data_IF_035530778976
#
_entry.id   IF_035530778976
#
_cell.length_a   1.000
_cell.length_b   1.000
_cell.length_c   1.000
_cell.angle_alpha   90.00
_cell.angle_beta   90.00
_cell.angle_gamma   90.00
#
_symmetry.space_group_name_H-M   'P 1'
#
loop_
_entity.id
_entity.type
_entity.pdbx_description
1 polymer ?
#
# COMPACT_ATOMS: atom_id res chain seq x y z
N UNK A 1 18.57 -10.83 -1.23
CA UNK A 1 18.15 -9.36 -0.77
C UNK A 1 17.78 -9.63 0.43
N UNK A 2 17.86 -8.96 1.50
CA UNK A 2 17.49 -9.37 2.38
C UNK A 2 16.33 -8.12 3.12
N UNK A 3 15.34 -8.90 3.06
CA UNK A 3 13.84 -8.31 3.62
C UNK A 3 13.81 -7.08 4.39
N UNK A 4 13.44 -5.99 5.06
CA UNK A 4 13.52 -5.15 5.89
C UNK A 4 13.10 -5.79 7.06
N UNK A 5 13.99 -5.31 8.23
CA UNK A 5 13.85 -6.24 9.54
C UNK A 5 12.70 -5.72 10.27
N UNK A 6 11.76 -4.97 9.57
CA UNK A 6 10.15 -4.44 10.10
C UNK A 6 9.29 -4.97 9.93
N UNK A 7 9.53 -6.09 8.63
CA UNK A 7 8.32 -6.86 7.79
C UNK A 7 8.63 -8.31 8.05
N UNK A 8 9.93 -8.49 8.56
CA UNK A 8 10.17 -10.06 8.58
C UNK A 8 9.16 -11.30 9.63
N UNK A 9 8.87 -10.60 10.61
CA UNK A 9 7.20 -11.45 11.11
C UNK A 9 6.13 -10.98 11.02
N UNK A 10 5.88 -10.74 10.04
CA UNK A 10 4.60 -10.45 9.25
C UNK A 10 4.31 -11.52 7.96
N UNK A 11 3.29 -11.98 8.13
CA UNK A 11 3.12 -12.67 6.70
C UNK A 11 2.08 -12.20 5.86
N UNK A 12 1.09 -11.20 6.34
CA UNK A 12 0.18 -10.57 5.50
C UNK A 12 0.35 -8.39 5.68
N UNK A 13 0.99 -8.14 4.54
CA UNK A 13 1.15 -6.66 4.84
C UNK A 13 0.38 -6.27 3.87
N UNK A 14 -0.12 -5.08 3.85
CA UNK A 14 -1.16 -3.50 3.33
C UNK A 14 0.17 -2.90 3.00
N UNK A 15 0.24 -2.73 1.33
CA UNK A 15 1.30 -1.91 0.83
C UNK A 15 0.55 -0.73 0.50
N UNK A 16 0.51 0.80 0.88
CA UNK A 16 0.04 2.04 0.27
C UNK A 16 0.64 2.11 -0.57
N UNK A 17 -0.63 2.85 -1.43
CA UNK A 17 -0.29 3.23 -2.78
C UNK A 17 1.19 4.50 -3.06
N UNK A 18 1.66 4.89 -2.20
CA UNK A 18 2.72 5.71 -1.84
C UNK A 18 3.95 4.71 -2.57
N UNK A 19 4.07 3.57 -1.73
CA UNK A 19 5.01 2.52 -1.73
C UNK A 19 5.05 2.48 -3.06
N UNK A 20 4.08 1.80 -3.99
CA UNK A 20 3.98 1.83 -5.45
C UNK A 20 4.58 2.68 -6.53
N UNK A 21 4.06 4.37 -5.90
CA UNK A 21 4.68 5.49 -6.82
C UNK A 21 5.97 5.53 -6.63
N UNK A 22 6.52 5.69 -5.18
CA UNK A 22 8.06 5.59 -5.46
C UNK A 22 8.61 4.47 -5.83
N UNK A 23 8.42 3.32 -5.80
CA UNK A 23 8.99 2.25 -6.42
C UNK A 23 9.26 2.32 -8.28
N UNK A 24 7.93 2.73 -8.69
CA UNK A 24 7.42 3.23 -10.55
C UNK A 24 8.25 3.66 -11.24
N UNK A 25 8.24 5.51 -9.78
CA UNK A 25 9.02 6.86 -10.12
C UNK A 25 10.26 6.69 -10.08
N UNK A 26 11.19 5.28 -9.08
CA UNK A 26 12.04 6.00 -9.07
C UNK A 26 12.27 6.76 -8.15
N UNK A 27 12.28 7.28 -7.34
CA UNK A 27 12.01 8.49 -6.52
C UNK A 27 13.08 8.13 -5.62
N UNK A 28 13.83 9.93 -5.93
CA UNK A 28 15.41 10.22 -5.56
C UNK A 28 15.32 9.73 -4.02
N UNK A 29 14.44 9.94 -2.97
CA UNK A 29 14.73 9.78 -1.95
C UNK A 29 14.14 8.60 -0.81
N UNK A 30 13.28 8.29 -1.82
CA UNK A 30 11.73 7.09 -1.30
C UNK A 30 11.83 5.92 -2.01
N UNK A 31 12.49 6.22 -3.29
CA UNK A 31 12.65 5.15 -4.16
C UNK A 31 13.46 3.73 -3.84
N UNK A 32 14.42 3.53 -3.28
CA UNK A 32 15.44 2.91 -2.83
C UNK A 32 14.71 2.10 -1.32
N UNK A 33 13.96 2.46 -0.75
CA UNK A 33 12.99 1.77 0.46
C UNK A 33 12.39 1.03 -0.08
N UNK A 34 11.51 2.11 -0.99
CA UNK A 34 9.75 1.03 -1.46
C UNK A 34 10.49 0.03 -2.33
N UNK A 35 11.94 0.32 -3.26
CA UNK A 35 12.25 -0.75 -3.70
C UNK A 35 12.35 -2.21 -2.94
N UNK A 36 12.86 -1.76 -1.83
CA UNK A 36 13.21 -2.85 -1.04
C UNK A 36 11.84 -3.64 -0.27
N UNK A 37 10.96 -2.81 -0.30
CA UNK A 37 9.74 -3.67 0.48
C UNK A 37 9.03 -4.33 -0.75
N UNK A 38 9.44 -3.80 -2.09
CA UNK A 38 8.27 -4.24 -2.93
C UNK A 38 9.38 -5.71 -3.38
N UNK A 39 10.59 -5.87 -3.51
CA UNK A 39 11.32 -6.88 -3.87
C UNK A 39 11.04 -7.97 -2.89
N UNK A 40 11.03 -7.89 -1.49
CA UNK A 40 10.66 -8.84 -0.53
C UNK A 40 9.26 -9.26 -0.86
N UNK A 41 8.36 -8.73 -1.28
CA UNK A 41 6.89 -9.14 -1.87
C UNK A 41 7.41 -10.09 -2.90
N UNK A 42 7.59 -9.50 -3.97
CA UNK A 42 8.14 -10.76 -5.17
C UNK A 42 9.16 -11.67 -4.80
N UNK A 43 9.69 -11.47 -3.85
CA UNK A 43 10.52 -13.08 -3.38
C UNK A 43 9.37 -13.83 -2.66
N UNK A 44 8.47 -13.31 -2.15
CA UNK A 44 7.89 -14.03 -1.21
C UNK A 44 7.72 -14.30 0.24
N UNK A 45 8.63 -13.31 0.57
CA UNK A 45 9.15 -12.68 2.30
C UNK A 45 7.65 -12.98 3.10
N UNK A 46 6.57 -12.12 2.42
CA UNK A 46 5.26 -12.26 3.01
C UNK A 46 4.04 -11.94 1.59
N UNK A 47 2.77 -12.09 1.81
CA UNK A 47 1.73 -11.53 1.03
C UNK A 47 2.03 -10.22 1.23
N UNK A 48 1.34 -9.71 0.39
CA UNK A 48 1.07 -8.41 0.24
C UNK A 48 -0.46 -7.95 0.01
N UNK A 49 -0.88 -6.95 0.28
CA UNK A 49 -2.27 -6.66 0.08
C UNK A 49 -2.60 -5.15 -0.81
N UNK A 50 -2.98 -5.11 -1.31
CA UNK A 50 -3.14 -3.81 -2.32
C UNK A 50 -4.21 -3.46 -2.34
N UNK A 51 -5.16 -2.29 -2.32
CA UNK A 51 -6.58 -1.78 -2.52
C UNK A 51 -6.52 -1.61 -4.22
N UNK A 52 -7.64 -2.32 -4.99
CA UNK A 52 -7.59 -1.29 -5.86
C UNK A 52 -7.97 0.37 -6.09
N UNK A 53 -8.29 0.89 -5.09
CA UNK A 53 -7.55 2.26 -5.28
C UNK A 53 -6.33 2.80 -5.68
N UNK A 54 -5.45 1.86 -5.66
CA UNK A 54 -4.23 2.05 -5.86
C UNK A 54 -4.04 1.71 -7.24
N UNK A 55 -4.82 1.66 -7.94
CA UNK A 55 -5.31 1.68 -9.74
C UNK A 55 -5.17 3.15 -10.00
N UNK A 56 -6.03 3.76 -9.36
CA UNK A 56 -6.49 4.93 -9.52
C UNK A 56 -5.39 6.34 -9.26
N UNK A 57 -4.71 5.83 -8.02
CA UNK A 57 -3.73 6.71 -7.39
C UNK A 57 -2.13 6.33 -8.49
N UNK A 58 -2.12 5.43 -9.06
CA UNK A 58 -1.22 5.25 -9.68
C UNK A 58 -1.24 5.58 -11.08
N UNK A 59 -2.47 5.49 -11.97
CA UNK A 59 -2.65 5.81 -12.95
C UNK A 59 -2.58 7.46 -13.74
N UNK A 60 -3.31 7.99 -12.71
CA UNK A 60 -3.90 9.47 -12.88
C UNK A 60 -2.22 10.06 -13.09
N UNK A 61 -1.32 9.98 -12.50
CA UNK A 61 -0.16 11.17 -12.99
C UNK A 61 0.22 10.74 -14.40
N UNK A 62 0.47 9.64 -14.75
CA UNK A 62 0.45 8.94 -16.67
C UNK A 62 -0.58 9.58 -17.16
N UNK A 63 -1.94 9.30 -16.74
CA UNK A 63 -2.69 9.78 -17.77
C UNK A 63 -3.10 11.38 -17.72
N UNK A 64 -2.52 11.97 -17.17
CA UNK A 64 -2.02 13.76 -17.30
C UNK A 64 -0.89 14.26 -17.94
N UNK A 65 -0.11 13.59 -18.28
CA UNK A 65 0.47 13.20 -18.96
C UNK A 65 0.57 12.83 -19.97
N UNK A 66 -0.50 12.27 -20.51
CA UNK A 66 -0.88 11.62 -21.87
C UNK A 66 -0.38 10.46 -22.06
N UNK A 67 0.29 9.60 -20.67
CA UNK A 67 0.67 8.65 -21.73
C UNK A 67 0.06 7.34 -20.96
N UNK A 68 -0.85 7.06 -21.75
CA UNK A 68 -1.78 5.95 -21.90
C UNK A 68 -1.08 4.56 -21.66
N UNK A 69 0.07 4.32 -22.52
CA UNK A 69 0.94 2.95 -22.71
C UNK A 69 1.21 3.15 -20.97
N UNK A 70 2.31 3.79 -20.53
CA UNK A 70 2.70 4.14 -18.87
C UNK A 70 1.29 3.60 -17.83
N UNK A 71 0.30 4.00 -18.08
CA UNK A 71 -1.01 3.56 -17.26
C UNK A 71 -1.15 2.22 -16.97
N UNK A 72 -1.79 1.80 -18.26
CA UNK A 72 -1.85 0.39 -18.78
C UNK A 72 -0.40 -0.64 -18.37
N UNK A 73 0.41 -0.30 -18.73
CA UNK A 73 2.22 -1.31 -17.87
C UNK A 73 1.94 -1.07 -16.43
N UNK A 74 1.61 -0.23 -15.29
CA UNK A 74 1.14 0.12 -14.27
C UNK A 74 0.22 -1.06 -13.72
N UNK A 75 -1.15 -1.12 -14.41
CA UNK A 75 -2.77 -1.73 -14.30
C UNK A 75 -1.70 -3.15 -14.48
N UNK A 76 -1.25 -3.71 -15.55
CA UNK A 76 -0.74 -4.98 -15.85
C UNK A 76 0.43 -5.58 -14.81
N UNK A 77 1.19 -4.32 -14.21
CA UNK A 77 2.32 -5.08 -13.20
C UNK A 77 1.45 -5.43 -12.05
N UNK A 78 0.52 -4.68 -11.76
CA UNK A 78 0.16 -4.63 -10.48
C UNK A 78 -1.06 -6.17 -10.35
N UNK A 79 -1.81 -6.30 -11.13
CA UNK A 79 -2.39 -7.61 -11.79
C UNK A 79 -1.91 -8.52 -11.59
N UNK A 80 -0.07 -8.78 -12.10
CA UNK A 80 0.38 -9.97 -12.19
C UNK A 80 1.12 -9.86 -11.66
N UNK A 81 1.58 -8.91 -10.20
CA UNK A 81 2.63 -9.16 -9.13
C UNK A 81 2.44 -10.37 -8.74
N UNK A 82 3.99 -10.89 -8.09
CA UNK A 82 3.95 -11.88 -7.49
C UNK A 82 3.25 -12.23 -5.72
N UNK A 83 2.77 -12.84 -5.40
CA UNK A 83 2.46 -12.62 -4.05
C UNK A 83 1.47 -11.27 -3.11
N UNK A 84 0.81 -10.72 -4.61
CA UNK A 84 0.09 -9.74 -4.19
C UNK A 84 -1.64 -10.33 -4.62
N UNK A 85 -2.12 -9.27 -3.62
CA UNK A 85 -3.43 -9.66 -3.36
C UNK A 85 -4.26 -8.18 -3.26
N UNK A 86 -4.85 -8.22 -4.53
CA UNK A 86 -5.60 -6.97 -5.25
C UNK A 86 -6.77 -6.67 -4.53
N UNK A 87 -7.11 -6.26 -4.00
CA UNK A 87 -8.48 -6.21 -3.09
C UNK A 87 -9.54 -4.87 -3.36
N UNK A 88 -10.52 -5.77 -4.01
CA UNK A 88 -11.93 -4.96 -4.47
C UNK A 88 -12.29 -4.16 -2.91
N UNK A 89 -12.55 -2.90 -3.60
CA UNK A 89 -13.73 -1.91 -2.54
C UNK A 89 -14.99 -2.01 -2.97
N UNK A 90 -15.08 -2.89 -1.90
CA UNK A 90 -16.32 -3.68 -1.74
C UNK A 90 -17.08 -2.65 -0.61
N UNK A 91 -18.65 -2.97 -0.43
CA UNK A 91 -19.68 -2.27 1.14
C UNK A 91 -18.82 -2.19 2.08
N UNK A 92 -18.63 -3.26 2.83
CA UNK A 92 -18.10 -3.71 4.19
C UNK A 92 -16.90 -2.85 4.66
N UNK A 93 -15.76 -2.93 3.04
CA UNK A 93 -14.77 -1.87 3.30
C UNK A 93 -14.91 -0.11 3.49
N UNK A 94 -15.82 0.26 2.95
CA UNK A 94 -16.43 1.33 2.89
C UNK A 94 -17.60 1.83 4.37
N UNK A 95 -17.34 1.08 4.58
CA UNK A 95 -18.73 0.83 6.14
C UNK A 95 -17.43 1.30 7.17
N UNK A 96 -16.43 0.11 6.85
CA UNK A 96 -15.05 0.70 8.52
C UNK A 96 -14.64 1.99 7.92
N UNK A 97 -14.25 2.35 6.81
CA UNK A 97 -13.56 3.26 6.28
C UNK A 97 -14.68 5.01 6.94
N UNK A 98 -15.63 4.64 6.89
CA UNK A 98 -16.28 5.35 7.08
C UNK A 98 -16.63 5.70 8.90
N UNK A 99 -15.97 4.60 9.90
CA UNK A 99 -16.21 4.64 10.83
C UNK A 99 -14.77 4.93 11.49
N UNK A 100 -14.03 4.64 10.81
CA UNK A 100 -12.00 4.94 10.79
C UNK A 100 -12.58 6.78 10.69
N UNK A 101 -13.02 7.41 9.89
CA UNK A 101 -13.04 8.67 9.51
C UNK A 101 -13.58 9.55 10.54
N UNK A 102 -14.96 8.52 11.59
CA UNK A 102 -16.04 9.72 12.04
C UNK A 102 -15.03 9.03 13.62
N UNK A 103 -14.17 8.46 13.73
CA UNK A 103 -12.90 8.31 14.96
C UNK A 103 -11.78 9.39 15.08
N UNK A 104 -11.14 9.55 13.69
CA UNK A 104 -9.90 10.16 13.03
C UNK A 104 -9.98 11.38 12.32
N UNK A 105 -8.98 12.45 12.05
CA UNK A 105 -8.89 13.30 11.03
C UNK A 105 -7.85 12.41 9.92
N UNK A 106 -8.55 11.56 9.33
CA UNK A 106 -7.79 10.99 8.19
C UNK A 106 -8.65 11.50 6.80
N UNK A 107 -7.86 11.05 5.66
CA UNK A 107 -8.64 11.88 4.36
C UNK A 107 -9.46 10.34 3.64
N UNK A 108 -9.94 9.67 3.03
CA UNK A 108 -11.30 9.10 2.76
C UNK A 108 -9.78 8.25 1.69
N UNK A 109 -9.17 8.02 0.86
CA UNK A 109 -8.50 7.18 0.18
C UNK A 109 -7.44 6.36 1.88
N UNK A 110 -7.60 7.00 2.50
CA UNK A 110 -6.19 6.68 3.63
C UNK A 110 -7.23 5.85 4.35
N UNK A 111 -8.64 6.39 4.80
CA UNK A 111 -9.40 5.33 5.46
C UNK A 111 -9.62 4.39 4.96
N UNK A 112 -9.65 3.96 3.18
CA UNK A 112 -10.45 3.08 2.50
C UNK A 112 -8.88 2.02 2.82
N UNK A 113 -7.59 2.33 2.75
CA UNK A 113 -6.72 1.68 2.51
C UNK A 113 -6.52 0.92 4.07
N UNK A 114 -6.52 1.68 5.03
CA UNK A 114 -6.66 1.08 6.46
C UNK A 114 -7.82 -0.21 6.88
N UNK A 115 -9.10 0.31 6.37
CA UNK A 115 -10.36 -0.54 6.23
C UNK A 115 -9.69 -1.80 5.69
N UNK A 116 -9.23 -1.84 4.10
CA UNK A 116 -8.60 -2.97 3.63
C UNK A 116 -7.80 -3.76 4.18
N UNK A 117 -6.43 -3.06 4.98
CA UNK A 117 -6.11 -3.79 5.49
C UNK A 117 -6.69 -5.01 6.49
N UNK A 118 -7.64 -4.32 7.46
CA UNK A 118 -8.66 -5.00 8.59
C UNK A 118 -9.19 -6.33 7.73
N UNK A 119 -9.58 -5.54 6.87
CA UNK A 119 -10.63 -6.99 5.61
C UNK A 119 -9.56 -7.91 5.45
N UNK A 120 -8.63 -7.45 5.50
CA UNK A 120 -7.38 -8.29 3.88
C UNK A 120 -6.75 -9.41 5.50
N UNK A 121 -7.51 -9.05 6.37
CA UNK A 121 -6.61 -9.70 7.81
C UNK A 121 -4.90 -9.30 7.47
N UNK A 122 -4.55 -8.45 7.29
CA UNK A 122 -2.68 -7.95 7.26
C UNK A 122 -2.51 -7.55 8.80
N UNK A 123 -1.68 -7.92 9.32
CA UNK A 123 -0.94 -7.35 10.70
C UNK A 123 -0.08 -6.61 10.46
N UNK A 124 -0.06 -6.26 9.24
CA UNK A 124 1.04 -4.58 9.18
C UNK A 124 0.67 -3.85 8.04
N UNK A 125 0.97 -2.70 7.95
CA UNK A 125 0.77 -1.82 6.71
C UNK A 125 1.88 -1.01 6.57
N UNK A 126 2.44 -0.59 5.56
CA UNK A 126 4.00 0.13 4.97
C UNK A 126 3.03 1.09 4.46
N UNK A 127 3.67 2.16 4.56
CA UNK A 127 3.06 3.68 4.60
C UNK A 127 4.25 5.02 4.85
N UNK A 128 4.24 6.08 4.42
CA UNK A 128 5.49 7.11 4.14
C UNK A 128 4.43 7.58 4.88
N UNK A 129 2.98 8.23 5.43
CA UNK A 129 2.24 8.65 5.80
C UNK A 129 2.32 8.53 7.45
N UNK A 130 2.76 9.23 8.05
CA UNK A 130 3.29 9.51 9.72
C UNK A 130 1.63 9.84 10.04
N UNK A 131 0.49 10.36 9.49
CA UNK A 131 -0.68 10.46 10.22
C UNK A 131 -1.27 8.98 10.26
N UNK A 132 -0.73 8.61 9.89
CA UNK A 132 -1.28 7.07 10.25
C UNK A 132 -1.01 5.93 11.02
N UNK A 133 -0.09 6.40 11.74
CA UNK A 133 0.13 6.32 13.56
C UNK A 133 -0.85 6.56 14.06
N UNK A 134 -1.78 7.60 14.23
CA UNK A 134 -2.44 7.96 15.33
C UNK A 134 -4.02 7.48 14.66
N UNK A 135 -3.83 6.86 13.36
CA UNK A 135 -5.34 6.38 13.01
C UNK A 135 -5.12 4.79 12.81
N UNK A 136 -4.16 4.08 13.40
CA UNK A 136 -4.19 2.33 13.03
C UNK A 136 -5.21 1.28 13.77
N UNK A 137 -5.75 1.20 12.78
CA UNK A 137 -6.59 0.29 13.52
C UNK A 137 -6.08 -0.83 14.67
N UNK A 138 -7.03 -1.83 15.63
CA UNK A 138 -6.58 -2.78 16.16
C UNK A 138 -5.76 -3.62 15.97
N UNK A 139 -4.54 -4.08 16.19
CA UNK A 139 -3.85 -5.37 15.04
C UNK A 139 -3.30 -4.92 14.17
N UNK A 140 -3.01 -3.62 13.45
CA UNK A 140 -2.51 -3.31 12.12
C UNK A 140 -1.60 -2.33 12.58
N UNK A 141 0.15 -3.15 12.39
CA UNK A 141 0.99 -2.18 12.77
C UNK A 141 1.93 -1.64 11.85
N UNK A 142 1.94 0.01 11.93
CA UNK A 142 2.14 1.01 10.91
C UNK A 142 3.52 1.16 10.73
N UNK A 143 4.09 0.90 9.82
CA UNK A 143 5.09 0.70 9.55
C UNK A 143 5.50 1.82 8.87
N UNK A 144 6.44 2.94 8.87
CA UNK A 144 6.62 4.13 8.23
C UNK A 144 8.04 3.84 7.04
N UNK A 145 7.96 4.26 6.39
CA UNK A 145 8.95 3.85 4.95
C UNK A 145 10.29 4.81 5.24
N UNK A 146 9.96 5.37 5.78
CA UNK A 146 11.14 6.62 6.64
C UNK A 146 11.78 5.86 7.57
N UNK A 147 11.59 4.83 8.29
CA UNK A 147 11.92 4.47 9.38
C UNK A 147 12.68 2.69 8.66
N UNK A 148 12.60 2.32 8.03
CA UNK A 148 13.14 0.85 6.97
C UNK A 148 14.60 1.27 6.92
N UNK A 149 15.00 0.33 7.71
CA UNK A 149 16.58 0.54 7.33
C UNK A 149 16.99 -1.06 6.96
#
# INVERSE_FOLDING_TARGET
MVTPRALRDHKRVLIDSSIWIYHFEQHIEFGASAHRVIEGLEEGAYRGITSELTLLELTVRPLQLGRQDVADEYELLLNYFPNLELEPISREILLDAAALRARHRIRTPDAILLATAVHACATAAVTNDDAWLASAPGGVEIILLSRLT
#
